data_IF_391199003979
#
_entry.id   IF_391199003979
#
_cell.length_a   1.000
_cell.length_b   1.000
_cell.length_c   1.000
_cell.angle_alpha   90.00
_cell.angle_beta   90.00
_cell.angle_gamma   90.00
#
_symmetry.space_group_name_H-M   'P 1'
#
loop_
_entity.id
_entity.type
_entity.pdbx_description
1 polymer ?
#
# COMPACT_ATOMS: atom_id res chain seq x y z
N UNK A 1 -16.83 6.14 -7.22
CA UNK A 1 -16.04 5.60 -5.49
C UNK A 1 -14.79 4.59 -5.40
N UNK A 2 -14.33 4.31 -4.28
CA UNK A 2 -13.29 3.47 -4.46
C UNK A 2 -13.59 2.52 -4.27
N UNK A 3 -13.24 1.53 -4.87
CA UNK A 3 -13.54 0.03 -4.97
C UNK A 3 -13.30 -0.63 -3.28
N UNK A 4 -14.35 -1.89 -2.73
CA UNK A 4 -13.61 -2.29 -1.58
C UNK A 4 -13.14 -3.64 -1.73
N UNK A 5 -11.65 -3.20 -2.12
CA UNK A 5 -10.52 -4.13 -2.17
C UNK A 5 -9.64 -3.74 -1.17
N UNK A 6 -9.24 -4.84 -0.54
CA UNK A 6 -7.96 -3.90 0.05
C UNK A 6 -6.93 -5.34 -0.31
N UNK A 7 -5.44 -4.00 -0.76
CA UNK A 7 -4.42 -4.93 -0.94
C UNK A 7 -3.20 -5.01 0.02
N UNK A 8 -2.70 -6.24 -0.03
CA UNK A 8 -1.44 -5.86 0.86
C UNK A 8 -0.17 -6.61 0.20
N UNK A 9 0.97 -6.66 0.74
CA UNK A 9 2.07 -7.69 0.24
C UNK A 9 2.63 -8.25 1.27
N UNK A 10 3.21 -9.57 0.52
CA UNK A 10 4.13 -10.23 1.63
C UNK A 10 4.90 -11.00 0.58
N UNK A 11 6.05 -10.87 0.89
CA UNK A 11 6.89 -11.80 -0.49
C UNK A 11 7.64 -12.44 -0.13
N UNK A 12 8.13 -12.92 1.34
CA UNK A 12 8.60 -13.81 2.17
C UNK A 12 8.31 -14.82 2.01
N UNK A 13 7.54 -15.02 1.68
CA UNK A 13 6.66 -16.40 1.58
C UNK A 13 6.23 -17.32 3.16
N UNK A 14 7.17 -16.50 3.91
CA UNK A 14 6.97 -17.25 5.61
C UNK A 14 5.48 -16.90 5.45
N UNK A 15 5.25 -18.16 7.07
CA UNK A 15 4.11 -17.49 8.04
C UNK A 15 4.00 -16.29 8.60
N UNK A 16 2.93 -15.82 8.87
CA UNK A 16 2.77 -14.48 9.37
C UNK A 16 3.49 -14.64 10.58
N UNK A 17 4.07 -13.63 11.27
CA UNK A 17 3.94 -13.45 12.63
C UNK A 17 2.94 -13.04 13.81
N UNK A 18 3.00 -13.42 14.56
CA UNK A 18 1.53 -13.19 15.60
C UNK A 18 1.26 -12.02 15.25
N UNK A 19 2.03 -10.72 15.24
CA UNK A 19 2.07 -9.55 15.61
C UNK A 19 1.09 -8.68 14.03
N UNK A 20 1.85 -9.58 12.94
CA UNK A 20 1.17 -9.10 11.53
C UNK A 20 0.00 -10.11 11.71
N UNK A 21 -0.77 -11.22 12.02
CA UNK A 21 -1.57 -11.56 11.62
C UNK A 21 -2.60 -11.21 12.44
N UNK A 22 -2.42 -10.38 13.55
CA UNK A 22 -3.46 -9.82 15.05
C UNK A 22 -3.99 -8.63 13.37
N UNK A 23 -3.26 -7.84 13.28
CA UNK A 23 -3.30 -6.59 11.93
C UNK A 23 -4.35 -6.94 11.25
N UNK A 24 -3.78 -8.28 10.76
CA UNK A 24 -4.77 -8.99 9.23
C UNK A 24 -5.94 -8.95 9.56
N UNK A 25 -6.14 -10.11 11.31
CA UNK A 25 -7.62 -9.99 11.82
C UNK A 25 -8.17 -8.90 12.05
N UNK A 26 -7.78 -7.60 12.30
CA UNK A 26 -8.85 -6.67 12.93
C UNK A 26 -9.37 -6.28 11.26
N UNK A 27 -8.58 -6.26 10.01
CA UNK A 27 -9.19 -6.01 9.31
C UNK A 27 -10.66 -7.02 8.64
N UNK A 28 -10.21 -8.01 8.59
CA UNK A 28 -11.38 -9.12 8.38
C UNK A 28 -12.33 -8.66 9.58
N UNK A 29 -12.27 -8.40 10.75
CA UNK A 29 -12.95 -7.68 11.49
C UNK A 29 -14.02 -6.78 11.19
N UNK A 30 -13.94 -5.37 11.14
CA UNK A 30 -14.17 -4.40 10.44
C UNK A 30 -14.63 -4.33 9.02
N UNK A 31 -13.79 -4.87 8.14
CA UNK A 31 -14.26 -5.04 6.76
C UNK A 31 -14.77 -6.23 6.37
N UNK A 32 -15.76 -7.10 6.69
CA UNK A 32 -16.07 -8.68 6.11
C UNK A 32 -15.89 -8.81 5.29
N UNK A 33 -16.49 -7.84 4.17
CA UNK A 33 -17.44 -7.62 2.86
C UNK A 33 -16.76 -7.08 1.94
N UNK A 34 -14.95 -6.98 2.26
CA UNK A 34 -14.17 -6.35 1.28
C UNK A 34 -12.76 -7.34 0.31
N UNK A 35 -12.76 -7.04 -0.64
CA UNK A 35 -12.30 -8.13 -1.30
C UNK A 35 -10.46 -7.69 -0.93
N UNK A 36 -10.10 -8.74 -0.59
CA UNK A 36 -8.05 -9.24 -0.36
C UNK A 36 -7.48 -9.50 -1.32
N UNK A 37 -6.98 -8.68 -1.34
CA UNK A 37 -5.95 -9.43 -2.77
C UNK A 37 -4.50 -9.15 -1.94
N UNK A 38 -3.54 -10.52 -1.69
CA UNK A 38 -2.48 -10.48 -1.38
C UNK A 38 -1.73 -10.56 -2.69
N UNK A 39 -0.70 -9.34 -2.85
CA UNK A 39 0.85 -9.32 -3.45
C UNK A 39 1.80 -9.85 -3.06
N UNK A 40 1.57 -11.40 -3.65
CA UNK A 40 2.88 -12.18 -2.79
C UNK A 40 4.16 -12.39 -4.37
N UNK A 41 5.07 -12.87 -4.19
CA UNK A 41 5.70 -13.22 -5.02
C UNK A 41 5.45 -13.70 -6.27
N UNK A 42 4.46 -14.36 -6.50
CA UNK A 42 3.87 -15.44 -7.20
C UNK A 42 2.65 -14.16 -8.20
N UNK A 43 1.96 -13.75 -7.39
CA UNK A 43 1.35 -12.43 -8.33
C UNK A 43 2.10 -11.54 -9.27
N UNK A 44 3.07 -11.03 -8.35
CA UNK A 44 4.31 -9.85 -8.77
C UNK A 44 4.58 -10.50 -10.54
N UNK A 45 4.71 -11.37 -11.02
CA UNK A 45 4.67 -11.58 -12.46
C UNK A 45 3.68 -10.91 -13.09
N UNK A 46 2.44 -10.46 -12.77
CA UNK A 46 2.08 -9.46 -13.53
C UNK A 46 2.82 -8.24 -13.23
N UNK A 47 3.54 -7.59 -13.55
CA UNK A 47 4.22 -6.46 -12.86
C UNK A 47 5.54 -6.50 -13.79
N UNK A 48 5.53 -5.49 -15.03
CA UNK A 48 6.80 -5.45 -15.88
C UNK A 48 7.38 -4.30 -15.39
N UNK A 49 8.17 -4.43 -14.74
CA UNK A 49 9.03 -2.93 -14.00
C UNK A 49 10.26 -3.53 -13.71
N UNK A 50 11.33 -3.05 -14.37
CA UNK A 50 12.98 -3.02 -13.53
C UNK A 50 13.05 -2.92 -12.30
N UNK A 51 12.66 -1.90 -11.81
CA UNK A 51 12.72 -1.59 -10.11
C UNK A 51 12.60 -2.81 -9.30
N UNK A 52 11.21 -2.90 -10.18
CA UNK A 52 10.81 -4.40 -9.12
C UNK A 52 11.50 -5.84 -9.38
N UNK A 53 12.25 -6.09 -10.45
CA UNK A 53 13.66 -7.15 -10.54
C UNK A 53 14.47 -6.66 -9.47
N UNK A 54 14.80 -5.75 -9.92
CA UNK A 54 16.02 -5.33 -9.02
C UNK A 54 16.05 -5.27 -7.44
N UNK A 55 15.02 -4.92 -7.50
CA UNK A 55 14.73 -5.12 -5.75
C UNK A 55 14.88 -6.64 -5.08
N UNK A 56 13.12 -7.58 -6.11
CA UNK A 56 13.56 -8.73 -5.82
C UNK A 56 14.67 -9.48 -5.61
N UNK A 57 15.64 -9.21 -6.56
CA UNK A 57 17.03 -9.96 -7.00
C UNK A 57 18.27 -9.63 -5.91
N UNK A 58 17.89 -8.13 -5.06
CA UNK A 58 18.61 -8.26 -3.98
C UNK A 58 17.30 -8.37 -2.66
N UNK A 59 16.67 -8.98 -2.78
CA UNK A 59 15.80 -9.11 -1.46
C UNK A 59 15.16 -7.69 -0.67
N UNK A 60 15.32 -6.71 -1.11
CA UNK A 60 14.70 -5.58 -0.59
C UNK A 60 13.09 -5.63 -0.50
N UNK A 61 12.56 -6.18 0.59
CA UNK A 61 11.01 -6.45 0.14
C UNK A 61 10.28 -5.14 0.52
N UNK A 62 11.24 -4.22 1.72
CA UNK A 62 10.00 -2.93 1.49
C UNK A 62 9.75 -2.20 0.38
N UNK A 63 11.49 -1.80 -0.49
CA UNK A 63 11.48 -0.66 -1.56
C UNK A 63 10.62 -1.50 -2.90
N UNK A 64 10.53 -2.76 -2.82
CA UNK A 64 9.73 -3.47 -3.87
C UNK A 64 8.27 -3.05 -3.41
N UNK A 65 7.83 -3.35 -2.27
CA UNK A 65 6.60 -2.93 -1.28
C UNK A 65 6.04 -1.46 -1.90
N UNK A 66 7.04 -0.23 -2.32
CA UNK A 66 7.03 0.90 -2.82
C UNK A 66 6.07 0.84 -3.78
N UNK A 67 6.77 0.28 -4.22
CA UNK A 67 6.04 0.49 -5.71
C UNK A 67 5.02 -0.34 -6.13
N UNK A 68 4.53 -1.64 -5.74
CA UNK A 68 3.64 -2.76 -5.77
C UNK A 68 2.36 -2.37 -5.56
N UNK A 69 2.56 -1.51 -4.21
CA UNK A 69 1.23 -0.99 -3.63
C UNK A 69 0.70 0.42 -4.61
N UNK A 70 1.70 1.10 -4.99
CA UNK A 70 1.33 2.11 -6.41
C UNK A 70 0.39 1.56 -7.59
N UNK A 71 1.38 0.14 -7.67
CA UNK A 71 0.75 0.02 -9.25
C UNK A 71 -1.28 -1.13 -8.37
N UNK A 72 -0.69 -1.70 -7.63
CA UNK A 72 -2.02 -2.38 -7.29
C UNK A 72 -3.40 -1.23 -7.20
N UNK A 73 -2.99 -0.11 -6.45
CA UNK A 73 -3.95 0.92 -6.51
C UNK A 73 -4.23 1.60 -7.79
N UNK A 74 -3.47 2.05 -8.61
CA UNK A 74 -3.70 2.87 -9.69
C UNK A 74 -4.51 1.49 -10.84
N UNK A 75 -4.03 0.19 -10.91
CA UNK A 75 -4.27 -0.64 -11.67
C UNK A 75 -5.88 -1.04 -11.28
N UNK A 76 -6.22 -1.76 -10.29
CA UNK A 76 -7.32 -2.23 -9.53
C UNK A 76 -8.09 -1.31 -9.16
N UNK A 77 -8.03 0.13 -8.41
CA UNK A 77 -8.51 1.08 -7.50
C UNK A 77 -8.04 0.14 -5.73
N UNK A 78 -9.08 0.88 -4.93
CA UNK A 78 -9.01 0.02 -3.43
C UNK A 78 -8.53 0.29 -2.53
N UNK A 79 -7.97 0.18 -1.73
CA UNK A 79 -7.15 0.47 -0.64
C UNK A 79 -5.99 -0.57 -0.29
N UNK A 80 -4.41 0.39 -0.52
CA UNK A 80 -3.48 -0.23 -0.15
C UNK A 80 -3.32 0.07 1.77
N UNK A 81 -3.06 -1.58 2.93
CA UNK A 81 -2.59 -1.25 3.90
C UNK A 81 -1.40 -2.00 4.07
N UNK A 82 -0.25 -1.74 4.72
CA UNK A 82 0.88 -2.32 5.31
C UNK A 82 0.11 -2.99 6.40
N UNK A 83 0.86 -4.58 5.94
CA UNK A 83 0.65 -5.89 6.99
C UNK A 83 0.60 -5.52 8.64
N UNK A 84 1.64 -4.02 9.18
CA UNK A 84 1.33 -3.86 10.51
C UNK A 84 0.91 -2.78 10.85
N UNK A 85 -0.59 -2.50 10.08
CA UNK A 85 -1.50 -1.49 10.35
C UNK A 85 -2.78 -2.35 11.14
N UNK A 86 -2.96 -1.61 12.31
CA UNK A 86 -4.27 -2.53 13.05
C UNK A 86 -5.41 -1.35 12.98
N UNK A 87 -6.12 -2.34 12.39
CA UNK A 87 -7.68 -1.30 12.24
C UNK A 87 -8.62 -1.44 12.80
N UNK A 88 -8.66 -0.35 13.54
CA UNK A 88 -10.00 -0.35 14.67
C UNK A 88 -11.40 0.24 14.11
N UNK A 89 -11.64 0.55 12.27
CA UNK A 89 -12.92 1.09 12.12
C UNK A 89 -13.07 0.43 10.54
N UNK A 90 -14.03 0.41 9.91
CA UNK A 90 -14.13 0.65 8.77
C UNK A 90 -13.75 1.82 7.65
N UNK A 91 -13.67 1.95 6.36
CA UNK A 91 -13.24 2.54 5.95
C UNK A 91 -14.19 3.41 5.32
N UNK A 92 -15.39 2.58 4.84
CA UNK A 92 -16.50 2.75 4.52
C UNK A 92 -16.82 4.11 4.12
N UNK A 93 -16.97 5.30 4.91
CA UNK A 93 -16.94 6.13 5.03
C UNK A 93 -16.25 7.07 3.97
N UNK A 94 -14.36 6.48 3.16
CA UNK A 94 -13.50 7.28 2.78
C UNK A 94 -14.00 6.71 1.07
N UNK A 95 -14.73 5.81 1.26
CA UNK A 95 -15.16 5.38 -0.60
C UNK A 95 -15.97 6.14 -1.08
N UNK A 96 -16.50 7.32 -1.03
CA UNK A 96 -17.02 8.22 -1.71
C UNK A 96 -15.74 9.47 -2.39
N UNK A 97 -14.82 8.92 -1.74
CA UNK A 97 -13.67 10.20 -2.25
C UNK A 97 -12.89 9.63 -3.39
N UNK A 98 -12.06 10.43 -3.94
CA UNK A 98 -11.63 9.99 -5.43
C UNK A 98 -10.05 9.04 -4.86
N UNK A 99 -9.76 10.04 -3.66
CA UNK A 99 -8.72 10.02 -2.90
C UNK A 99 -8.29 9.81 -1.51
N UNK A 100 -7.57 8.97 -0.74
CA UNK A 100 -6.93 9.32 0.65
C UNK A 100 -5.52 8.45 0.87
N UNK A 101 -5.13 9.70 1.33
CA UNK A 101 -4.14 9.37 2.00
C UNK A 101 -3.74 9.54 3.73
N UNK A 102 -2.56 8.29 4.23
CA UNK A 102 -2.77 9.05 5.74
C UNK A 102 -1.64 9.93 6.03
N UNK A 103 -1.67 10.53 7.34
CA UNK A 103 -0.92 10.95 7.64
C UNK A 103 -0.04 10.64 8.44
N UNK A 104 1.67 11.08 8.81
CA UNK A 104 2.65 10.74 9.92
C UNK A 104 2.15 11.60 10.89
N UNK A 105 2.33 10.20 12.25
CA UNK A 105 1.97 10.61 13.41
C UNK A 105 3.30 11.47 13.88
N UNK A 106 4.27 11.22 13.01
CA UNK A 106 5.81 12.09 13.84
C UNK A 106 5.79 13.61 13.06
N UNK A 107 6.05 14.36 13.91
CA UNK A 107 6.31 15.60 13.81
C UNK A 107 7.73 16.19 13.56
N UNK A 108 8.20 17.04 12.82
CA UNK A 108 9.30 17.32 12.84
C UNK A 108 8.70 19.00 13.42
N UNK A 109 9.99 19.33 14.61
CA UNK A 109 9.29 20.96 14.62
C UNK A 109 10.92 21.05 14.58
N UNK A 110 10.81 22.33 13.53
CA UNK A 110 12.24 23.25 13.34
C UNK A 110 12.12 24.80 13.16
N UNK A 111 12.76 25.68 13.19
CA UNK A 111 12.81 27.16 13.03
C UNK A 111 11.40 27.42 13.77
N UNK A 112 10.56 26.91 14.55
CA UNK A 112 9.45 26.89 14.74
C UNK A 112 8.01 26.95 13.79
N UNK A 113 8.62 26.24 12.71
CA UNK A 113 7.68 25.44 11.87
C UNK A 113 7.33 24.06 12.15
N UNK A 114 5.94 23.82 12.72
CA UNK A 114 5.98 22.62 12.40
C UNK A 114 5.67 21.52 11.15
N UNK A 115 6.49 20.34 10.85
CA UNK A 115 6.24 19.65 9.70
C UNK A 115 5.34 18.24 9.74
N UNK A 116 4.89 18.06 8.84
CA UNK A 116 4.13 16.41 8.75
C UNK A 116 3.82 16.20 7.54
N UNK A 117 4.28 14.73 7.48
CA UNK A 117 4.39 14.18 6.30
C UNK A 117 3.57 13.26 5.63
N UNK A 118 3.05 12.99 4.55
CA UNK A 118 2.38 11.52 3.82
C UNK A 118 2.29 10.57 3.98
N UNK A 119 1.67 9.50 4.19
CA UNK A 119 2.34 7.94 4.73
C UNK A 119 1.72 7.00 3.67
N UNK A 120 2.45 6.34 3.38
CA UNK A 120 2.02 5.46 2.18
C UNK A 120 1.54 4.11 2.79
N UNK A 121 1.43 3.93 3.86
CA UNK A 121 0.85 2.24 4.47
C UNK A 121 -0.04 2.46 4.69
N UNK A 122 -0.72 3.34 4.40
CA UNK A 122 -2.46 3.63 4.51
C UNK A 122 -3.06 4.56 3.61
N UNK A 123 -3.59 4.37 2.21
CA UNK A 123 -3.93 4.82 1.24
C UNK A 123 -5.05 4.47 0.57
N UNK A 124 -6.35 4.84 0.04
CA UNK A 124 -7.07 4.32 -1.27
C UNK A 124 -7.33 5.19 -2.47
N UNK A 125 -7.42 4.86 -3.38
CA UNK A 125 -8.37 5.76 -4.47
C UNK A 125 -8.75 4.59 -5.64
N UNK A 126 -9.83 5.38 -6.55
CA UNK A 126 -10.26 5.04 -7.57
C UNK A 126 -9.65 4.48 -8.27
N UNK A 127 -9.31 3.19 -9.19
CA UNK A 127 -8.73 3.02 -10.14
C UNK A 127 -8.49 4.19 -11.46
N UNK A 128 -7.23 4.17 -12.10
CA UNK A 128 -6.92 5.42 -12.18
C UNK A 128 -6.63 6.51 -12.19
N UNK A 129 -6.72 6.74 -10.85
CA UNK A 129 -6.49 7.96 -10.21
C UNK A 129 -4.76 8.82 -10.63
N UNK A 130 -5.01 10.03 -11.20
CA UNK A 130 -4.02 10.77 -11.78
C UNK A 130 -2.82 10.87 -10.03
N UNK A 131 -3.10 11.11 -9.52
CA UNK A 131 -2.06 11.32 -8.16
C UNK A 131 -1.41 10.02 -8.05
N UNK A 132 -2.34 8.80 -8.21
CA UNK A 132 -1.50 7.62 -7.93
C UNK A 132 -0.84 6.86 -9.00
N UNK A 133 -1.24 7.34 -10.42
CA UNK A 133 -0.70 6.87 -11.22
C UNK A 133 0.82 7.62 -11.79
N UNK A 134 1.48 9.05 -11.07
CA UNK A 134 2.13 9.57 -11.38
C UNK A 134 3.49 9.26 -10.37
N UNK A 135 2.89 8.73 -9.12
CA UNK A 135 3.63 7.46 -8.29
C UNK A 135 4.10 6.60 -8.93
N UNK A 136 3.40 6.02 -9.47
CA UNK A 136 3.59 4.90 -9.82
C UNK A 136 4.56 4.76 -11.09
N UNK A 137 4.28 6.13 -11.96
CA UNK A 137 5.39 6.79 -13.09
C UNK A 137 6.75 6.62 -13.19
N UNK A 138 6.69 7.11 -11.44
CA UNK A 138 8.27 7.72 -11.11
C UNK A 138 8.64 6.60 -10.93
N UNK A 139 8.27 5.21 -10.62
CA UNK A 139 9.08 4.21 -10.84
C UNK A 139 9.40 3.17 -12.16
N UNK A 140 8.89 3.35 -13.18
CA UNK A 140 8.62 2.75 -14.44
C UNK A 140 9.91 2.59 -15.34
N UNK A 141 10.69 3.91 -15.25
CA UNK A 141 12.00 4.22 -16.16
C UNK A 141 12.89 3.85 -14.81
N UNK A 142 13.17 3.86 -13.71
CA UNK A 142 13.72 3.75 -12.61
C UNK A 142 15.13 2.64 -12.37
N UNK A 143 15.94 2.69 -12.12
CA UNK A 143 17.00 1.77 -11.44
C UNK A 143 16.57 1.70 -10.06
N UNK A 144 16.63 0.67 -9.42
CA UNK A 144 16.70 0.56 -7.79
C UNK A 144 18.80 0.61 -7.94
N UNK A 145 19.02 0.97 -7.22
CA UNK A 145 20.27 1.25 -6.75
C UNK A 145 20.61 0.81 -5.49
#
# INVERSE_FOLDING_TARGET
>A
MIPKIIHYTWFSGEPFPEKIQKCIDSWHQYMPEYEYVLWDAERLKEIDSLWLKECLEKRKWAYAADMVRMYAVYKYGGIYLDTDCLVYKSFDSLLKESCFIGKENSFHFEGGVMESYLSSHCFGAEAGNTYIGRCYDFYQSRHFI
#
